data_IF_142291912327
#
_entry.id   IF_142291912327
#
_cell.length_a   1.000
_cell.length_b   1.000
_cell.length_c   1.000
_cell.angle_alpha   90.00
_cell.angle_beta   90.00
_cell.angle_gamma   90.00
#
_symmetry.space_group_name_H-M   'P 1'
#
loop_
_entity.id
_entity.type
_entity.pdbx_description
1 polymer ?
#
# COMPACT_ATOMS: atom_id res chain seq x y z
N UNK A 1 -19.31 21.31 -22.98
CA UNK A 1 -17.34 21.63 -22.31
C UNK A 1 -17.11 20.66 -22.88
N UNK A 2 -16.24 20.32 -24.21
CA UNK A 2 -15.61 19.19 -24.33
C UNK A 2 -14.37 19.33 -23.31
N UNK A 3 -14.16 17.95 -22.53
CA UNK A 3 -12.56 17.95 -22.72
C UNK A 3 -11.86 17.83 -23.44
N UNK A 4 -10.74 18.23 -23.19
CA UNK A 4 -9.85 18.10 -24.63
C UNK A 4 -8.76 17.15 -24.29
N UNK A 5 -8.70 15.69 -24.67
CA UNK A 5 -8.15 14.65 -24.70
C UNK A 5 -6.67 15.30 -24.94
N UNK A 6 -5.78 15.09 -23.89
CA UNK A 6 -4.20 15.43 -24.48
C UNK A 6 -3.70 14.13 -24.35
N UNK A 7 -3.91 13.84 -26.21
CA UNK A 7 -3.16 12.72 -26.47
C UNK A 7 -1.75 13.04 -26.20
N UNK A 8 -0.80 12.07 -25.29
CA UNK A 8 0.15 11.65 -25.28
C UNK A 8 1.32 11.78 -26.90
N UNK A 9 2.50 12.34 -27.15
CA UNK A 9 3.13 12.18 -27.93
C UNK A 9 3.88 11.17 -28.49
N UNK A 10 3.59 10.69 -29.53
CA UNK A 10 3.66 9.41 -30.29
C UNK A 10 5.61 8.80 -29.43
N UNK A 11 6.59 9.83 -28.64
CA UNK A 11 7.85 9.41 -28.54
C UNK A 11 7.33 8.59 -27.08
N UNK A 12 6.54 9.40 -26.86
CA UNK A 12 6.42 8.89 -24.81
C UNK A 12 5.00 7.49 -25.21
N UNK A 13 4.25 7.47 -26.08
CA UNK A 13 3.57 5.96 -26.04
C UNK A 13 4.71 4.71 -26.82
N UNK A 14 6.00 5.26 -27.53
CA UNK A 14 6.82 4.05 -27.36
C UNK A 14 7.82 4.01 -26.29
N UNK A 15 8.25 4.68 -25.59
CA UNK A 15 8.78 4.62 -24.26
C UNK A 15 7.90 4.68 -23.24
N UNK A 16 6.42 4.51 -23.46
CA UNK A 16 5.57 4.11 -22.11
C UNK A 16 4.47 3.78 -22.39
N UNK A 17 4.80 2.27 -23.06
CA UNK A 17 3.06 1.40 -24.06
C UNK A 17 2.14 1.38 -22.52
N UNK A 18 2.46 0.95 -21.71
CA UNK A 18 1.25 1.00 -20.14
C UNK A 18 0.62 2.26 -19.43
N UNK A 19 1.56 3.42 -20.24
CA UNK A 19 0.38 4.52 -20.33
C UNK A 19 -0.55 5.12 -21.23
N UNK A 20 0.35 4.75 -22.61
CA UNK A 20 -0.94 4.43 -23.64
C UNK A 20 -2.14 4.06 -23.75
N UNK A 21 -3.41 4.65 -24.10
CA UNK A 21 -5.13 4.22 -23.71
C UNK A 21 -4.68 2.76 -24.85
N UNK A 22 -5.40 2.20 -24.03
CA UNK A 22 -5.33 0.77 -25.11
C UNK A 22 -6.08 0.56 -25.95
N UNK A 23 -5.72 -0.05 -26.93
CA UNK A 23 -6.64 0.09 -27.99
C UNK A 23 -7.68 -0.84 -28.09
N UNK A 24 -8.79 -0.31 -28.90
CA UNK A 24 -10.32 -0.43 -28.83
C UNK A 24 -10.24 -1.61 -29.66
N UNK A 25 -10.85 -2.89 -29.17
CA UNK A 25 -11.11 -4.01 -30.77
C UNK A 25 -12.55 -4.29 -30.41
N UNK A 26 -12.51 -5.13 -31.70
CA UNK A 26 -13.88 -5.32 -32.28
C UNK A 26 -14.94 -5.84 -31.56
N UNK A 27 -14.24 -6.98 -30.63
CA UNK A 27 -14.73 -7.76 -29.39
C UNK A 27 -14.98 -7.00 -28.31
N UNK A 28 -14.25 -5.70 -27.92
CA UNK A 28 -14.30 -5.53 -26.67
C UNK A 28 -15.99 -5.23 -26.24
N UNK A 29 -16.69 -4.85 -27.06
CA UNK A 29 -18.40 -4.90 -27.24
C UNK A 29 -18.85 -5.58 -26.48
N UNK A 30 -18.22 -6.93 -27.13
CA UNK A 30 -19.11 -9.13 -26.79
C UNK A 30 -18.16 -8.95 -25.51
N UNK A 31 -16.98 -8.68 -25.21
CA UNK A 31 -16.54 -9.17 -23.97
C UNK A 31 -16.97 -8.18 -22.60
N UNK A 32 -17.25 -6.90 -22.98
CA UNK A 32 -17.88 -6.89 -21.58
C UNK A 32 -19.45 -6.99 -21.68
N UNK A 33 -20.00 -7.24 -22.64
CA UNK A 33 -21.23 -7.50 -22.72
C UNK A 33 -21.66 -8.92 -21.72
N UNK A 34 -20.49 -9.89 -22.29
CA UNK A 34 -20.44 -11.35 -21.68
C UNK A 34 -19.56 -11.76 -20.10
N UNK A 35 -18.68 -10.57 -19.70
CA UNK A 35 -17.64 -10.73 -18.69
C UNK A 35 -17.91 -8.83 -18.53
N UNK A 36 -18.90 -7.92 -17.94
CA UNK A 36 -18.76 -6.66 -17.60
C UNK A 36 -17.46 -6.75 -16.41
N UNK A 37 -16.77 -7.47 -15.98
CA UNK A 37 -15.73 -7.03 -15.13
C UNK A 37 -14.38 -7.90 -15.37
N UNK A 38 -13.95 -7.99 -17.01
CA UNK A 38 -12.95 -7.48 -17.40
C UNK A 38 -12.03 -6.55 -17.57
N UNK A 39 -10.85 -6.24 -17.08
CA UNK A 39 -9.72 -5.52 -16.92
C UNK A 39 -10.36 -4.63 -15.31
N UNK A 40 -11.39 -5.20 -14.62
CA UNK A 40 -11.41 -4.38 -13.58
C UNK A 40 -11.45 -5.76 -12.73
N UNK A 41 -10.95 -6.71 -12.15
CA UNK A 41 -10.67 -8.15 -11.62
C UNK A 41 -11.14 -8.03 -10.09
N UNK A 42 -11.01 -6.46 -9.19
CA UNK A 42 -11.38 -6.45 -7.97
C UNK A 42 -12.40 -5.66 -7.80
N UNK A 43 -13.50 -6.12 -6.91
CA UNK A 43 -14.48 -5.56 -5.81
C UNK A 43 -14.29 -4.20 -5.81
N UNK A 44 -12.92 -3.68 -5.79
CA UNK A 44 -11.82 -2.60 -4.81
C UNK A 44 -12.10 -1.25 -6.20
N UNK A 45 -11.29 -1.98 -7.16
CA UNK A 45 -10.74 -1.10 -8.09
C UNK A 45 -12.50 -0.76 -8.74
N UNK A 46 -13.07 -1.45 -8.79
CA UNK A 46 -14.72 -1.10 -9.49
C UNK A 46 -15.16 0.19 -9.12
N UNK A 47 -15.70 1.37 -9.56
CA UNK A 47 -16.50 2.02 -9.20
C UNK A 47 -18.07 1.97 -8.37
N UNK A 48 -18.33 2.21 -7.62
CA UNK A 48 -19.87 2.08 -7.21
C UNK A 48 -20.34 2.68 -7.99
N UNK A 49 -21.49 1.76 -8.60
CA UNK A 49 -22.58 2.24 -9.92
C UNK A 49 -23.28 3.01 -9.02
N UNK A 50 -23.35 4.36 -9.89
CA UNK A 50 -24.66 5.16 -9.39
C UNK A 50 -25.94 4.90 -9.41
N UNK A 51 -26.65 4.40 -10.54
CA UNK A 51 -27.95 3.83 -10.62
C UNK A 51 -28.01 2.76 -9.15
N UNK A 52 -27.17 1.89 -8.67
CA UNK A 52 -27.10 0.86 -7.60
C UNK A 52 -27.01 1.46 -6.67
N UNK A 53 -26.71 2.46 -5.87
CA UNK A 53 -26.38 3.97 -5.14
C UNK A 53 -27.88 4.12 -4.97
N UNK A 54 -28.65 4.36 -5.82
CA UNK A 54 -30.15 5.14 -5.81
C UNK A 54 -31.39 3.89 -5.35
N UNK A 55 -30.63 2.87 -5.07
CA UNK A 55 -31.52 1.71 -4.80
C UNK A 55 -31.83 0.42 -5.97
N UNK A 56 -31.39 1.08 -6.88
CA UNK A 56 -32.37 -0.05 -8.31
C UNK A 56 -31.31 0.29 -9.65
N UNK A 57 -30.30 -0.49 -9.90
CA UNK A 57 -29.40 -0.53 -11.11
C UNK A 57 -30.12 -1.41 -12.41
N UNK A 58 -30.78 -0.50 -13.61
CA UNK A 58 -31.46 -1.57 -14.68
C UNK A 58 -30.34 -2.24 -15.59
N UNK A 59 -29.52 -2.50 -14.93
CA UNK A 59 -28.34 -3.45 -15.63
C UNK A 59 -28.24 -4.78 -14.89
N UNK A 60 -28.67 -4.25 -13.84
CA UNK A 60 -29.12 -5.94 -12.92
C UNK A 60 -27.20 -6.27 -12.93
N UNK A 61 -27.58 -7.73 -12.59
CA UNK A 61 -25.80 -8.70 -12.31
C UNK A 61 -24.77 -7.69 -13.33
N UNK A 62 -25.36 -7.78 -14.34
CA UNK A 62 -24.61 -7.54 -15.68
C UNK A 62 -23.98 -5.83 -15.91
N UNK A 63 -24.03 -5.43 -14.72
CA UNK A 63 -23.47 -3.74 -14.84
C UNK A 63 -21.99 -3.50 -14.74
N UNK A 64 -20.96 -2.86 -15.48
CA UNK A 64 -19.71 -2.58 -15.15
C UNK A 64 -19.29 -2.37 -13.90
N UNK A 65 -20.21 -1.64 -13.02
CA UNK A 65 -20.11 -1.08 -11.89
C UNK A 65 -20.30 -1.82 -10.84
N UNK A 66 -20.00 -1.73 -9.41
CA UNK A 66 -20.04 -2.53 -8.29
C UNK A 66 -21.53 -2.26 -7.88
N UNK A 67 -22.29 -3.29 -7.87
CA UNK A 67 -23.55 -3.29 -7.01
C UNK A 67 -23.31 -4.31 -5.55
N UNK A 68 -22.69 -3.02 -4.95
CA UNK A 68 -22.26 -3.61 -3.51
C UNK A 68 -22.39 -2.64 -2.92
N UNK A 69 -22.59 -1.70 -1.61
CA UNK A 69 -22.66 -0.62 -0.97
C UNK A 69 -22.21 -1.17 0.58
N UNK A 70 -20.89 -1.54 1.20
CA UNK A 70 -20.89 -1.83 2.32
C UNK A 70 -21.31 -0.82 3.37
N UNK A 71 -22.10 -1.79 4.33
CA UNK A 71 -22.88 -1.33 5.19
C UNK A 71 -22.05 -0.95 6.45
N UNK A 72 -21.09 0.37 6.76
CA UNK A 72 -20.56 1.08 6.91
C UNK A 72 -18.96 0.91 7.21
N UNK A 73 -18.15 1.69 7.28
CA UNK A 73 -16.89 1.89 7.23
C UNK A 73 -16.50 1.31 8.32
N UNK A 74 -16.83 0.64 9.42
CA UNK A 74 -16.75 -0.28 10.63
C UNK A 74 -16.89 -1.58 10.42
N UNK A 75 -16.67 -2.43 9.82
CA UNK A 75 -16.71 -3.58 9.09
C UNK A 75 -15.22 -3.67 7.91
N UNK A 76 -14.48 -3.70 8.86
CA UNK A 76 -13.06 -4.19 8.46
C UNK A 76 -12.98 -5.14 6.91
N UNK A 77 -14.04 -6.02 7.10
CA UNK A 77 -13.99 -6.89 5.91
C UNK A 77 -14.13 -6.62 4.69
N UNK A 78 -13.49 -5.60 4.22
CA UNK A 78 -13.41 -5.42 3.05
C UNK A 78 -11.91 -5.37 2.87
N UNK A 79 -10.92 -5.37 3.64
CA UNK A 79 -9.26 -5.49 3.67
C UNK A 79 -9.18 -7.29 3.81
N UNK A 80 -10.33 -8.04 4.16
CA UNK A 80 -10.20 -9.41 4.17
C UNK A 80 -10.14 -10.62 2.71
N UNK A 81 -9.24 -11.13 2.56
CA UNK A 81 -9.28 -11.34 1.30
C UNK A 81 -10.12 -12.73 1.27
N UNK A 82 -10.49 -13.50 0.13
CA UNK A 82 -11.86 -14.36 0.63
C UNK A 82 -11.06 -15.67 0.65
N UNK A 83 -10.80 -16.75 1.53
CA UNK A 83 -9.99 -17.71 1.45
C UNK A 83 -10.55 -18.97 0.62
N UNK A 84 -12.16 -19.33 0.23
CA UNK A 84 -12.41 -19.86 -1.06
C UNK A 84 -11.94 -19.26 -2.51
N UNK A 85 -11.91 -18.24 -2.14
CA UNK A 85 -11.66 -17.81 -4.14
C UNK A 85 -10.46 -17.69 -4.21
N UNK A 86 -9.24 -17.59 -3.08
CA UNK A 86 -7.81 -18.47 -2.94
C UNK A 86 -7.83 -19.06 -3.50
N UNK A 87 -8.98 -20.44 -3.62
CA UNK A 87 -8.78 -21.56 -3.72
C UNK A 87 -9.52 -21.71 -5.06
N UNK A 88 -9.87 -20.90 -5.56
CA UNK A 88 -11.03 -21.20 -6.96
C UNK A 88 -12.34 -21.61 -6.73
N UNK A 89 -12.45 -21.86 -5.53
CA UNK A 89 -14.39 -22.09 -4.89
C UNK A 89 -15.19 -21.45 -4.70
N UNK A 90 -14.79 -20.41 -4.44
CA UNK A 90 -15.59 -19.07 -4.12
C UNK A 90 -17.25 -19.39 -5.17
N UNK A 91 -18.16 -20.04 -4.29
CA UNK A 91 -19.52 -20.01 -5.43
C UNK A 91 -20.33 -18.90 -4.91
N UNK A 92 -19.90 -18.01 -4.46
CA UNK A 92 -20.79 -16.29 -4.11
C UNK A 92 -20.79 -14.79 -4.94
N UNK A 93 -19.28 -15.86 -5.98
CA UNK A 93 -19.02 -14.66 -7.13
C UNK A 93 -18.74 -13.08 -6.20
N UNK A 94 -19.61 -12.24 -7.05
CA UNK A 94 -20.06 -10.65 -6.74
C UNK A 94 -21.07 -10.65 -5.20
N UNK A 95 -21.61 -11.48 -5.47
CA UNK A 95 -22.04 -11.36 -3.97
C UNK A 95 -21.48 -11.72 -2.83
N UNK A 96 -19.79 -11.98 -2.69
CA UNK A 96 -19.06 -12.25 -1.64
C UNK A 96 -18.86 -11.80 -0.71
N UNK A 97 -19.39 -11.38 0.98
CA UNK A 97 -18.58 -10.51 1.12
C UNK A 97 -17.49 -10.29 2.08
N UNK A 98 -16.16 -10.96 1.29
CA UNK A 98 -14.96 -11.16 1.31
C UNK A 98 -14.00 -10.25 -0.02
N UNK A 99 -13.36 -9.63 0.14
CA UNK A 99 -12.59 -9.29 -1.17
C UNK A 99 -12.04 -10.97 -2.11
N UNK A 100 -12.52 -10.10 -3.51
CA UNK A 100 -11.65 -11.50 -4.55
C UNK A 100 -10.52 -10.49 -5.16
N UNK A 101 -9.41 -10.54 -4.04
CA UNK A 101 -8.40 -10.13 -4.71
C UNK A 101 -7.38 -10.78 -4.47
N UNK A 102 -6.36 -11.16 -5.13
CA UNK A 102 -4.88 -11.71 -4.67
C UNK A 102 -3.56 -11.34 -4.23
N UNK A 103 -4.02 -9.77 -3.76
CA UNK A 103 -3.03 -9.10 -3.39
C UNK A 103 -2.86 -9.77 -1.90
N UNK A 104 -1.91 -10.50 -2.46
CA UNK A 104 -1.25 -11.25 -0.63
C UNK A 104 -0.17 -10.48 0.12
N UNK A 105 0.05 -9.47 -0.66
CA UNK A 105 0.97 -8.48 0.08
C UNK A 105 -0.13 -7.11 0.41
N UNK A 106 -0.02 -6.92 1.94
CA UNK A 106 -1.03 -6.10 2.58
C UNK A 106 -0.19 -4.60 2.29
N UNK A 107 -0.83 -3.70 2.32
CA UNK A 107 -0.23 -2.50 1.96
C UNK A 107 0.69 -2.08 3.25
N UNK A 108 0.84 -2.93 4.81
CA UNK A 108 1.19 -2.67 5.74
C UNK A 108 2.58 -3.22 5.62
N UNK A 109 3.52 -2.23 6.35
CA UNK A 109 4.95 -3.50 6.94
C UNK A 109 5.12 -3.78 7.42
N UNK A 110 5.77 -5.33 7.38
CA UNK A 110 6.14 -6.00 8.55
C UNK A 110 7.01 -5.23 9.62
N UNK A 111 6.48 -5.65 10.84
CA UNK A 111 7.16 -4.97 11.97
C UNK A 111 8.42 -5.37 12.08
N UNK A 112 8.37 -6.73 12.19
CA UNK A 112 9.67 -7.85 12.86
C UNK A 112 11.03 -7.17 11.87
N UNK A 113 10.74 -7.32 10.24
CA UNK A 113 11.60 -6.94 9.24
C UNK A 113 11.83 -5.39 9.21
N UNK A 114 11.03 -4.51 9.92
CA UNK A 114 11.02 -3.32 9.68
C UNK A 114 12.01 -2.95 10.84
N UNK A 115 12.05 -3.77 11.86
CA UNK A 115 12.86 -3.26 13.46
C UNK A 115 14.13 -4.20 13.39
N UNK A 116 14.22 -5.61 12.59
CA UNK A 116 15.50 -6.17 12.62
C UNK A 116 16.42 -6.79 11.48
N UNK A 117 15.26 -6.80 10.30
CA UNK A 117 15.79 -6.75 9.51
C UNK A 117 16.07 -8.46 8.98
N UNK A 118 15.36 -9.40 10.03
CA UNK A 118 14.78 -10.60 9.70
C UNK A 118 13.03 -10.89 10.00
N UNK A 119 12.64 -11.77 8.94
CA UNK A 119 11.34 -12.14 9.22
C UNK A 119 11.73 -13.60 9.41
N UNK A 120 10.76 -14.49 10.59
CA UNK A 120 10.50 -15.63 10.48
C UNK A 120 9.75 -16.17 9.10
N UNK A 121 8.77 -15.44 8.60
CA UNK A 121 7.99 -15.75 7.41
C UNK A 121 8.56 -16.08 6.55
N UNK A 122 10.18 -15.14 6.17
CA UNK A 122 11.47 -15.20 5.38
C UNK A 122 10.04 -14.54 4.07
N UNK A 123 10.59 -14.57 2.60
CA UNK A 123 9.86 -14.28 1.44
C UNK A 123 8.51 -14.55 1.17
N UNK A 124 7.93 -15.70 2.13
CA UNK A 124 5.86 -15.60 2.29
C UNK A 124 5.77 -14.93 3.46
N UNK A 125 6.13 -14.18 3.77
CA UNK A 125 5.26 -13.18 4.46
C UNK A 125 4.74 -12.06 3.30
N UNK A 126 3.51 -12.36 3.97
CA UNK A 126 2.30 -11.39 3.47
C UNK A 126 2.53 -10.02 4.07
N UNK A 127 3.33 -9.18 4.64
CA UNK A 127 3.70 -7.86 4.56
C UNK A 127 4.75 -7.40 3.94
N UNK A 128 4.56 -6.33 3.84
CA UNK A 128 5.88 -5.61 3.14
C UNK A 128 6.83 -5.38 3.58
N UNK A 129 8.09 -5.88 2.87
CA UNK A 129 9.53 -6.00 3.61
C UNK A 129 10.20 -5.15 3.09
N UNK A 130 10.19 -3.99 3.88
CA UNK A 130 11.14 -2.10 3.88
C UNK A 130 12.16 -2.68 4.73
N UNK A 131 13.69 -2.88 4.28
CA UNK A 131 14.53 -2.87 5.11
C UNK A 131 14.99 -1.48 6.21
N UNK A 132 15.37 -1.75 7.30
CA UNK A 132 15.50 -0.32 8.75
C UNK A 132 16.96 0.24 7.83
N UNK A 133 18.04 -0.44 6.55
CA UNK A 133 18.36 0.70 6.29
C UNK A 133 17.85 1.67 5.13
N UNK A 134 16.72 1.20 4.42
CA UNK A 134 16.68 1.26 3.10
C UNK A 134 16.59 3.10 2.91
N UNK A 135 16.85 3.60 1.91
CA UNK A 135 16.39 4.83 1.83
C UNK A 135 15.11 5.40 1.95
N UNK A 136 14.27 4.42 2.21
CA UNK A 136 12.84 4.80 1.75
C UNK A 136 12.59 5.60 3.39
N UNK A 137 13.32 5.17 4.28
CA UNK A 137 13.19 5.20 5.75
C UNK A 137 13.94 6.88 6.28
N UNK A 138 15.01 7.30 4.72
CA UNK A 138 15.54 8.33 4.89
C UNK A 138 14.71 9.48 5.21
N UNK A 139 14.52 10.44 5.61
CA UNK A 139 14.33 11.78 5.61
C UNK A 139 14.16 12.18 4.59
N UNK A 140 13.38 13.35 4.24
CA UNK A 140 13.10 13.91 2.81
C UNK A 140 13.88 15.41 2.95
N UNK A 141 15.38 15.25 2.05
CA UNK A 141 15.80 16.82 1.83
C UNK A 141 15.31 18.00 2.14
N UNK A 142 15.18 18.84 2.71
CA UNK A 142 14.59 20.25 2.77
C UNK A 142 14.93 20.75 1.61
N UNK A 143 16.07 21.18 1.32
CA UNK A 143 16.28 21.53 -0.04
C UNK A 143 15.45 21.34 -1.46
N UNK A 144 15.54 20.26 -1.03
CA UNK A 144 14.35 19.46 -2.10
C UNK A 144 12.94 19.78 -2.18
N UNK A 145 12.44 20.04 -1.03
CA UNK A 145 11.06 20.33 -0.57
C UNK A 145 11.26 21.80 -1.00
N UNK A 146 12.06 22.57 -1.37
CA UNK A 146 11.92 23.79 -1.72
C UNK A 146 11.84 24.00 -3.11
N UNK A 147 12.01 22.93 -3.89
CA UNK A 147 11.70 23.03 -4.89
C UNK A 147 13.79 22.73 -5.92
N UNK A 148 14.42 22.78 -5.46
CA UNK A 148 15.92 22.57 -5.63
C UNK A 148 16.77 22.26 -4.32
N UNK A 149 17.97 21.23 -4.85
CA UNK A 149 18.72 20.93 -3.96
C UNK A 149 20.11 20.87 -4.61
N UNK A 150 21.14 21.41 -3.93
CA UNK A 150 22.14 21.76 -5.12
C UNK A 150 23.34 20.55 -4.88
N UNK A 151 23.20 19.79 -4.70
CA UNK A 151 24.08 18.18 -4.73
C UNK A 151 23.31 17.01 -5.10
N UNK A 152 21.79 17.52 -5.84
CA UNK A 152 21.12 16.60 -6.87
C UNK A 152 21.29 15.13 -6.20
N UNK A 153 21.95 14.40 -7.23
CA UNK A 153 21.22 13.30 -7.10
C UNK A 153 22.80 12.48 -5.93
N UNK A 154 23.79 13.42 -5.75
CA UNK A 154 24.64 12.81 -4.51
C UNK A 154 23.95 13.59 -3.46
N UNK A 155 23.33 14.24 -3.23
CA UNK A 155 22.61 14.43 -1.66
C UNK A 155 22.57 13.24 -0.46
N UNK A 156 22.73 13.39 0.72
CA UNK A 156 22.53 12.26 1.36
C UNK A 156 21.40 12.14 2.06
N UNK A 157 20.43 12.70 2.04
CA UNK A 157 19.05 12.88 2.03
C UNK A 157 18.04 12.69 0.77
N UNK A 158 16.90 11.91 1.35
CA UNK A 158 16.19 11.65 -0.14
C UNK A 158 15.37 12.38 -0.68
N UNK A 159 15.39 12.42 -1.93
CA UNK A 159 15.01 13.35 -2.72
C UNK A 159 13.03 12.42 -3.63
N UNK A 160 12.54 13.22 -3.20
CA UNK A 160 11.23 12.67 -3.70
C UNK A 160 10.52 13.50 -4.79
N UNK A 161 10.71 12.92 -5.68
CA UNK A 161 9.99 13.63 -7.43
C UNK A 161 8.74 13.48 -7.28
N UNK A 162 7.80 14.99 -7.50
CA UNK A 162 6.58 15.04 -7.48
C UNK A 162 6.46 15.13 -9.09
N UNK A 163 5.34 14.53 -9.71
CA UNK A 163 5.06 14.23 -11.21
C UNK A 163 4.64 15.53 -11.57
N UNK A 164 4.14 16.81 -11.34
CA UNK A 164 4.02 18.08 -11.67
C UNK A 164 3.79 18.81 -10.67
N UNK A 165 4.77 20.50 -10.47
CA UNK A 165 4.17 21.28 -9.66
C UNK A 165 2.90 21.81 -10.07
N UNK A 166 2.29 22.34 -9.06
CA UNK A 166 1.01 23.24 -9.44
C UNK A 166 1.04 24.04 -10.02
N UNK A 167 0.29 24.74 -11.45
CA UNK A 167 0.56 25.56 -12.03
C UNK A 167 0.50 27.48 -11.49
N UNK A 168 -0.96 27.04 -11.01
CA UNK A 168 -1.86 27.82 -10.82
C UNK A 168 -0.50 28.29 -9.05
N UNK A 169 0.09 27.76 -8.18
CA UNK A 169 0.64 27.87 -7.16
C UNK A 169 1.89 28.42 -8.08
N UNK A 170 2.63 28.01 -8.71
CA UNK A 170 3.94 29.08 -9.09
C UNK A 170 3.71 30.25 -9.80
N UNK A 171 2.15 30.43 -9.86
CA UNK A 171 1.58 31.83 -10.78
C UNK A 171 0.99 32.51 -9.17
N UNK A 172 1.05 31.83 -8.38
CA UNK A 172 0.84 32.91 -6.60
C UNK A 172 -0.89 32.81 -6.30
N UNK A 173 -1.47 32.92 -7.43
CA UNK A 173 -2.72 32.58 -6.95
C UNK A 173 -4.03 30.89 -6.74
N UNK A 174 -2.96 29.99 -6.50
CA UNK A 174 -3.79 28.85 -6.03
C UNK A 174 -5.00 29.11 -5.64
N UNK A 175 -6.29 28.29 -6.02
CA UNK A 175 -7.29 28.49 -4.80
C UNK A 175 -7.18 28.00 -3.44
N UNK A 176 -6.40 26.89 -3.85
CA UNK A 176 -6.51 25.23 -2.63
C UNK A 176 -5.05 25.72 -1.98
N UNK A 177 -4.16 27.43 -1.81
CA UNK A 177 -3.15 27.29 -1.36
C UNK A 177 -2.45 26.33 -0.22
N UNK A 178 -2.74 26.77 0.98
CA UNK A 178 -1.87 25.76 1.30
C UNK A 178 -3.16 24.55 2.58
N UNK A 179 -4.21 24.16 1.53
CA UNK A 179 -5.46 23.80 1.95
C UNK A 179 -5.37 22.74 2.42
N UNK A 180 -3.80 21.43 1.98
CA UNK A 180 -3.78 19.81 2.13
C UNK A 180 -2.93 19.53 3.23
N UNK A 181 -3.46 18.82 4.24
CA UNK A 181 -1.89 17.95 5.16
C UNK A 181 -0.89 17.88 3.98
N UNK A 182 0.55 18.43 4.90
CA UNK A 182 1.50 17.81 4.10
C UNK A 182 1.76 16.65 3.98
N UNK A 183 2.07 16.23 3.20
CA UNK A 183 3.04 14.93 2.77
C UNK A 183 4.27 14.61 3.73
N UNK A 184 4.36 13.61 4.08
CA UNK A 184 5.42 12.80 5.29
C UNK A 184 6.81 13.76 4.83
N UNK A 185 6.95 13.96 3.55
CA UNK A 185 7.88 15.40 3.10
C UNK A 185 7.54 16.80 3.14
N UNK A 186 6.64 17.26 3.82
CA UNK A 186 6.51 18.59 4.30
C UNK A 186 5.59 19.02 2.79
N UNK A 187 5.63 18.79 1.78
CA UNK A 187 4.94 19.12 1.08
C UNK A 187 3.51 19.19 1.01
N UNK A 188 3.08 20.21 0.44
CA UNK A 188 1.40 20.39 0.25
C UNK A 188 0.86 20.22 -1.67
N UNK A 189 0.46 18.56 -1.49
CA UNK A 189 -0.18 18.57 -2.76
C UNK A 189 -1.66 19.04 -2.90
N UNK A 190 -2.00 19.54 -3.79
CA UNK A 190 -3.22 20.04 -4.26
C UNK A 190 -3.71 19.01 -5.72
N UNK A 191 -4.78 19.08 -6.17
CA UNK A 191 -5.47 18.42 -6.95
C UNK A 191 -5.04 19.22 -8.40
N UNK A 192 -4.15 19.66 -8.07
CA UNK A 192 -3.83 20.60 -9.69
C UNK A 192 -1.49 20.46 -9.37
N UNK A 193 -1.44 19.55 -8.23
CA UNK A 193 -0.03 19.48 -8.65
C UNK A 193 0.87 19.64 -7.21
N UNK A 194 1.78 19.73 -6.87
CA UNK A 194 2.88 19.87 -5.85
C UNK A 194 3.17 21.09 -5.35
N UNK A 195 2.76 21.90 -4.06
CA UNK A 195 3.28 23.32 -3.81
C UNK A 195 4.47 23.04 -3.28
N UNK A 196 5.68 23.52 -3.52
CA UNK A 196 6.56 24.12 -3.24
C UNK A 196 6.62 24.80 -1.74
N UNK A 197 7.54 23.86 -0.60
CA UNK A 197 7.38 24.95 0.61
C UNK A 197 8.60 26.35 0.36
N UNK A 198 8.30 27.47 0.46
CA UNK A 198 9.87 27.81 0.89
C UNK A 198 9.54 28.16 2.44
N UNK A 199 10.70 27.52 3.09
CA UNK A 199 11.57 27.54 4.26
C UNK A 199 12.75 28.58 4.75
N UNK A 200 12.65 29.25 5.13
CA UNK A 200 13.84 30.28 5.42
C UNK A 200 15.18 29.45 5.65
N UNK A 201 16.26 30.10 5.71
CA UNK A 201 17.68 29.51 5.98
C UNK A 201 17.87 29.38 6.92
N UNK A 202 17.24 30.20 8.00
CA UNK A 202 17.34 29.37 9.59
C UNK A 202 16.78 27.97 9.92
N UNK A 203 15.56 28.35 9.73
CA UNK A 203 14.74 26.81 9.88
C UNK A 203 15.17 25.65 8.99
N UNK A 204 16.27 25.52 7.97
CA UNK A 204 16.59 24.39 7.62
C UNK A 204 17.45 23.68 8.46
N UNK A 205 17.43 22.56 8.25
CA UNK A 205 18.24 21.49 8.92
C UNK A 205 18.09 20.39 8.09
N UNK A 206 19.31 20.02 7.52
CA UNK A 206 20.80 20.65 7.94
C UNK A 206 20.68 22.06 7.13
N UNK A 207 21.19 22.85 7.32
CA UNK A 207 21.65 24.23 6.71
C UNK A 207 22.33 24.22 5.62
N UNK A 208 22.95 22.95 5.32
CA UNK A 208 23.94 22.68 4.03
C UNK A 208 23.26 21.64 4.07
N UNK A 209 23.19 20.84 2.33
CA UNK A 209 23.27 19.31 1.99
C UNK A 209 24.09 18.51 2.34
N UNK A 210 24.09 17.37 2.56
CA UNK A 210 25.74 16.89 2.64
C UNK A 210 25.72 15.88 1.58
N UNK A 211 27.04 15.13 1.00
CA UNK A 211 27.34 14.48 0.09
C UNK A 211 27.15 13.23 0.30
N UNK A 212 26.28 12.33 -0.16
CA UNK A 212 26.19 11.25 0.20
C UNK A 212 27.99 10.30 0.33
N UNK A 213 27.76 9.73 1.34
CA UNK A 213 29.02 8.85 1.55
C UNK A 213 28.62 7.23 1.56
N UNK A 214 29.56 6.30 1.12
CA UNK A 214 29.10 5.28 0.66
C UNK A 214 28.82 4.29 2.12
N UNK A 215 28.37 3.86 2.24
CA UNK A 215 28.13 3.00 3.52
C UNK A 215 28.95 2.41 4.19
N UNK A 216 29.87 2.26 5.10
CA UNK A 216 30.62 1.15 5.64
C UNK A 216 29.87 -0.43 5.35
N UNK A 217 30.50 -1.20 4.86
CA UNK A 217 29.68 -2.74 5.04
C UNK A 217 29.94 -3.00 6.34
N UNK A 218 31.30 -2.79 6.78
CA UNK A 218 31.68 -3.64 8.33
C UNK A 218 30.77 -2.90 9.40
N UNK A 219 30.27 -1.71 9.66
CA UNK A 219 29.75 -1.13 10.55
C UNK A 219 28.11 -1.27 9.80
N UNK A 220 27.61 -1.31 8.72
CA UNK A 220 26.77 -1.96 8.29
C UNK A 220 26.39 -3.98 8.79
N UNK A 221 27.23 -4.28 8.98
CA UNK A 221 27.46 -6.04 9.14
C UNK A 221 27.38 -5.77 10.60
N UNK A 222 28.02 -4.87 11.32
CA UNK A 222 27.94 -4.64 12.94
C UNK A 222 26.46 -4.57 13.45
N UNK A 223 25.65 -3.37 12.96
CA UNK A 223 24.39 -2.94 13.36
C UNK A 223 23.82 -3.99 12.87
N UNK A 224 23.63 -4.77 11.84
CA UNK A 224 22.45 -6.14 11.70
C UNK A 224 22.60 -7.05 12.44
N UNK A 225 24.09 -7.60 12.86
CA UNK A 225 24.52 -8.19 13.98
C UNK A 225 23.58 -8.09 15.13
N UNK A 226 24.12 -6.97 15.58
CA UNK A 226 22.90 -6.61 17.36
C UNK A 226 21.47 -6.50 16.92
N UNK A 227 21.01 -5.98 15.69
CA UNK A 227 19.55 -6.40 15.67
C UNK A 227 19.22 -7.85 15.41
N UNK A 228 19.83 -8.86 14.98
CA UNK A 228 20.35 -9.92 15.17
C UNK A 228 19.53 -10.91 17.04
N UNK A 229 20.51 -10.27 17.18
CA UNK A 229 21.22 -10.40 18.66
C UNK A 229 19.69 -10.10 19.69
N UNK A 230 19.43 -8.59 19.52
CA UNK A 230 17.76 -8.06 20.41
C UNK A 230 16.74 -9.12 19.73
N UNK A 231 16.74 -9.51 18.68
CA UNK A 231 15.83 -10.15 17.97
C UNK A 231 15.93 -11.62 18.77
N UNK A 232 16.93 -11.88 18.79
CA UNK A 232 16.94 -13.91 19.36
C UNK A 232 16.54 -13.50 21.15
N UNK A 233 16.76 -12.73 21.61
CA UNK A 233 16.83 -11.98 22.91
C UNK A 233 15.40 -11.99 23.20
N UNK A 234 14.69 -11.02 22.19
CA UNK A 234 13.39 -11.14 22.20
C UNK A 234 12.41 -12.16 22.27
N UNK A 235 12.78 -13.13 21.56
CA UNK A 235 12.28 -14.70 21.47
C UNK A 235 12.37 -15.30 22.60
N UNK A 236 13.90 -15.10 23.21
CA UNK A 236 13.70 -16.29 24.10
C UNK A 236 13.12 -15.27 25.66
N UNK A 237 12.78 -14.07 25.94
CA UNK A 237 11.99 -13.32 26.72
C UNK A 237 10.58 -14.15 26.53
N UNK A 238 10.62 -14.10 25.60
CA UNK A 238 9.13 -15.03 24.83
C UNK A 238 8.66 -16.12 25.35
N UNK A 239 9.60 -16.86 24.65
CA UNK A 239 9.61 -18.29 25.21
C UNK A 239 9.42 -18.54 26.77
N UNK A 240 10.45 -18.27 27.48
CA UNK A 240 10.37 -17.60 28.90
C UNK A 240 8.75 -17.36 29.88
N UNK A 241 8.34 -16.55 28.77
CA UNK A 241 7.06 -16.04 29.60
C UNK A 241 6.16 -16.81 28.94
N UNK A 242 5.68 -17.52 27.89
CA UNK A 242 5.13 -18.46 27.58
C UNK A 242 4.98 -19.88 28.48
N UNK A 243 6.44 -20.29 28.67
CA UNK A 243 6.93 -21.55 29.82
C UNK A 243 6.59 -21.11 31.19
N UNK A 244 6.24 -19.64 31.74
CA UNK A 244 5.85 -19.30 32.87
C UNK A 244 3.96 -19.22 33.19
N UNK A 245 3.50 -19.74 31.76
CA UNK A 245 2.48 -19.20 31.99
C UNK A 245 2.05 -17.88 31.62
N UNK A 246 2.86 -16.83 31.44
CA UNK A 246 1.87 -15.59 31.59
C UNK A 246 1.68 -14.52 29.88
N UNK A 247 1.88 -15.78 29.28
CA UNK A 247 1.15 -15.64 28.14
C UNK A 247 -0.19 -15.64 27.97
N UNK A 248 -1.08 -14.33 27.89
CA UNK A 248 -2.45 -14.44 27.83
C UNK A 248 -2.60 -15.32 26.82
N UNK A 249 -3.75 -15.65 26.64
CA UNK A 249 -4.64 -16.85 25.66
C UNK A 249 -4.83 -15.86 24.46
N UNK A 250 -3.52 -16.12 23.72
CA UNK A 250 -3.49 -15.91 22.27
C UNK A 250 -4.66 -16.49 21.45
N UNK A 251 -4.91 -15.69 20.33
CA UNK A 251 -6.44 -15.50 19.56
C UNK A 251 -6.53 -17.28 18.77
N UNK A 252 -5.40 -18.14 19.24
CA UNK A 252 -5.00 -19.46 18.68
C UNK A 252 -5.21 -20.50 19.59
N UNK A 253 -5.72 -20.70 20.33
CA UNK A 253 -5.73 -21.85 21.25
C UNK A 253 -7.21 -22.06 21.82
N UNK A 254 -8.27 -22.61 21.13
CA UNK A 254 -8.93 -23.37 21.66
C UNK A 254 -9.33 -24.79 20.49
N UNK A 255 -8.90 -26.04 20.59
CA UNK A 255 -9.62 -27.02 20.22
C UNK A 255 -9.00 -28.01 19.63
N UNK A 256 -8.39 -28.76 20.98
CA UNK A 256 -8.02 -30.16 21.14
C UNK A 256 -8.11 -30.38 22.51
N UNK A 257 -9.29 -30.55 23.09
CA UNK A 257 -9.64 -31.87 24.37
C UNK A 257 -9.80 -33.35 23.55
N UNK A 258 -8.92 -33.91 23.42
CA UNK A 258 -9.16 -35.57 23.03
C UNK A 258 -9.97 -36.10 23.80
N UNK A 259 -11.01 -36.31 23.72
CA UNK A 259 -11.82 -37.04 24.58
C UNK A 259 -11.73 -38.62 24.47
N UNK A 260 -11.79 -39.05 26.14
CA UNK A 260 -10.77 -40.11 26.02
C UNK A 260 -12.33 -40.90 26.09
N UNK A 261 -12.32 -41.97 24.88
CA UNK A 261 -13.00 -43.17 25.03
C UNK A 261 -13.15 -44.26 26.09
N UNK A 262 -14.02 -43.91 27.16
CA UNK A 262 -14.32 -45.07 28.08
C UNK A 262 -14.35 -46.36 27.56
N UNK A 263 -13.78 -47.36 27.68
CA UNK A 263 -14.49 -48.91 27.32
C UNK A 263 -15.19 -48.77 28.48
N UNK A 264 -16.49 -49.41 28.64
CA UNK A 264 -17.28 -49.37 29.37
C UNK A 264 -17.98 -50.83 28.85
N UNK A 265 -17.47 -52.42 29.17
CA UNK A 265 -17.97 -53.45 28.88
C UNK A 265 -19.35 -53.65 29.89
N UNK A 266 -20.29 -53.89 29.73
CA UNK A 266 -20.97 -55.00 30.43
C UNK A 266 -22.11 -55.57 29.68
N UNK A 267 -22.29 -57.16 29.51
CA UNK A 267 -22.65 -57.87 29.40
C UNK A 267 -23.86 -58.08 28.31
#
# INVERSE_FOLDING_TARGET
MATADTQSSLPDQILYPHTATPPSFTFDTLLHRQIPGLGAPSKVHRPICADFKSGHCPRGPLCPDRHYVPANERSGIGHLICKHYQRGLCKKGDACEFAHTFNLRDERECKEFSRYGICPQGDDCTYLHVSPTSRLREAACPHYTRGFCPLGPYCSLRHIKHKVPCPFYLAGFCPNGRSHPPAPDKVICCQYGAHPRWIKDEDLHPRQPEVRQPPDVDALRRDQDEREDEYFAEMDRQREREARGESGPGRWGKGMRRGGVGRRRKF
#
